data_IF_389912351071
#
_entry.id   IF_389912351071
#
_cell.length_a   1.000
_cell.length_b   1.000
_cell.length_c   1.000
_cell.angle_alpha   90.00
_cell.angle_beta   90.00
_cell.angle_gamma   90.00
#
_symmetry.space_group_name_H-M   'P 1'
#
loop_
_entity.id
_entity.type
_entity.pdbx_description
1 polymer ?
#
# COMPACT_ATOMS: atom_id res chain seq x y z
N UNK A 1 -12.50 -4.03 -3.90
CA UNK A 1 -11.93 -3.66 -2.76
C UNK A 1 -10.64 -2.46 -3.81
N UNK A 2 -10.32 -1.30 -3.12
CA UNK A 2 -9.77 -0.68 -3.73
C UNK A 2 -8.38 -0.05 -3.13
N UNK A 3 -7.53 -0.33 -3.59
CA UNK A 3 -5.92 -0.57 -2.53
C UNK A 3 -4.97 0.58 -3.37
N UNK A 4 -4.66 1.61 -2.65
CA UNK A 4 -4.17 2.80 -2.97
C UNK A 4 -2.69 2.30 -2.29
N UNK A 5 -1.21 2.38 -3.30
CA UNK A 5 -0.06 2.11 -2.81
C UNK A 5 0.79 3.89 -2.52
N UNK A 6 0.75 4.57 -1.70
CA UNK A 6 1.61 5.63 -2.36
C UNK A 6 3.02 5.71 -2.04
N UNK A 7 3.77 5.57 -2.60
CA UNK A 7 5.37 5.90 -2.47
C UNK A 7 6.11 6.96 -3.58
N UNK A 8 7.42 6.52 -3.79
CA UNK A 8 8.42 7.34 -4.89
C UNK A 8 8.78 6.35 -5.84
N UNK A 9 9.27 7.18 -7.17
CA UNK A 9 10.08 6.40 -7.74
C UNK A 9 11.47 5.91 -7.41
N UNK A 10 11.87 4.60 -7.56
CA UNK A 10 12.95 3.74 -7.34
C UNK A 10 13.35 3.62 -5.69
N UNK A 11 12.13 3.15 -5.10
CA UNK A 11 12.03 2.47 -4.34
C UNK A 11 11.88 1.04 -4.15
N UNK A 12 13.05 0.63 -3.49
CA UNK A 12 12.55 -1.24 -3.28
C UNK A 12 12.06 -1.70 -2.17
N UNK A 13 11.55 -0.72 -1.60
CA UNK A 13 10.39 -1.03 -0.13
C UNK A 13 9.01 -1.25 -1.17
N UNK A 14 8.91 0.19 -2.04
CA UNK A 14 7.68 0.14 -2.31
C UNK A 14 7.12 -0.62 -3.72
N UNK A 15 8.49 -1.43 -4.09
CA UNK A 15 8.54 -2.26 -5.42
C UNK A 15 7.89 -3.99 -4.52
N UNK A 16 8.70 -3.89 -3.34
CA UNK A 16 8.01 -5.24 -2.82
C UNK A 16 6.84 -4.84 -2.28
N UNK A 17 6.50 -3.79 -2.00
CA UNK A 17 5.08 -3.89 -1.15
C UNK A 17 4.44 -3.68 -2.23
N UNK A 18 4.05 -3.33 -3.76
CA UNK A 18 3.53 -3.62 -4.48
C UNK A 18 3.38 -4.78 -5.01
N UNK A 19 4.52 -5.59 -5.50
CA UNK A 19 4.79 -7.16 -5.55
C UNK A 19 3.60 -7.99 -4.59
N UNK A 20 3.55 -7.91 -3.66
CA UNK A 20 2.94 -8.40 -2.69
C UNK A 20 1.46 -8.40 -2.82
N UNK A 21 0.89 -6.73 -2.87
CA UNK A 21 -0.70 -6.46 -3.16
C UNK A 21 -0.75 -7.01 -4.69
N UNK A 22 0.12 -7.21 -5.77
CA UNK A 22 -0.13 -7.72 -7.10
C UNK A 22 -0.36 -9.26 -6.65
N UNK A 23 0.03 -10.15 -5.74
CA UNK A 23 0.32 -11.32 -5.74
C UNK A 23 -0.89 -11.77 -4.95
N UNK A 24 -1.31 -10.67 -4.23
CA UNK A 24 -3.00 -10.97 -3.46
C UNK A 24 -4.05 -10.59 -4.28
N UNK A 25 -3.43 -9.71 -5.38
CA UNK A 25 -5.07 -9.38 -6.33
C UNK A 25 -5.32 -10.63 -7.37
N UNK A 26 -4.48 -12.06 -7.53
CA UNK A 26 -5.16 -12.94 -8.07
C UNK A 26 -6.07 -13.80 -6.68
N UNK A 27 -5.56 -13.59 -5.63
CA UNK A 27 -6.73 -14.47 -4.66
C UNK A 27 -7.83 -13.41 -4.05
N UNK A 28 -7.83 -12.59 -4.31
CA UNK A 28 -8.98 -10.96 -3.77
C UNK A 28 -9.09 -10.11 -5.22
N UNK A 29 -10.74 -10.52 -4.96
CA UNK A 29 -10.86 -8.99 -6.20
C UNK A 29 -10.86 -7.75 -5.48
N UNK A 30 -9.63 -7.35 -6.02
CA UNK A 30 -9.28 -6.02 -5.67
C UNK A 30 -8.32 -5.02 -6.65
N UNK A 31 -8.29 -3.74 -6.69
CA UNK A 31 -7.57 -3.04 -7.55
C UNK A 31 -6.73 -2.12 -6.81
N UNK A 32 -4.67 -2.16 -7.25
CA UNK A 32 -4.07 -1.39 -7.20
C UNK A 32 -3.85 -0.41 -8.05
N UNK A 33 -4.06 1.20 -7.22
CA UNK A 33 -3.11 1.98 -7.89
C UNK A 33 -2.03 2.21 -7.37
N UNK A 34 -0.96 2.62 -7.75
CA UNK A 34 -0.06 3.33 -7.52
C UNK A 34 -0.09 4.69 -7.62
N UNK A 35 0.28 5.73 -6.56
CA UNK A 35 0.28 7.06 -6.40
C UNK A 35 1.78 7.12 -6.05
N UNK A 36 2.36 8.37 -6.88
CA UNK A 36 4.06 8.86 -6.85
C UNK A 36 2.99 9.85 -5.80
N UNK A 37 4.03 10.15 -4.80
CA UNK A 37 3.96 11.30 -3.53
C UNK A 37 4.59 12.87 -4.93
N UNK A 38 5.73 11.84 -5.15
CA UNK A 38 6.95 13.14 -5.68
C UNK A 38 5.80 14.04 -6.78
N UNK A 39 5.05 13.64 -7.13
CA UNK A 39 4.07 14.26 -8.55
C UNK A 39 3.27 15.44 -7.54
N UNK A 40 3.07 15.30 -6.70
CA UNK A 40 1.90 16.10 -5.75
C UNK A 40 2.56 16.57 -4.51
N UNK A 41 3.14 18.33 -4.28
CA UNK A 41 3.48 18.74 -3.44
C UNK A 41 2.81 18.54 -1.76
N UNK A 42 1.78 18.59 -2.00
CA UNK A 42 0.81 17.84 -0.59
C UNK A 42 0.92 16.47 -0.18
N UNK A 43 1.43 15.94 -1.06
CA UNK A 43 1.22 14.39 -0.70
C UNK A 43 2.82 14.12 -0.23
N UNK A 44 3.61 14.80 -0.75
CA UNK A 44 4.76 14.80 -0.60
C UNK A 44 5.32 15.15 0.48
N UNK A 45 5.16 16.57 0.99
CA UNK A 45 4.57 17.06 2.16
C UNK A 45 4.19 15.89 3.42
N UNK A 46 2.86 15.75 3.22
CA UNK A 46 2.26 14.65 4.44
C UNK A 46 3.00 13.16 4.43
N UNK A 47 3.73 12.82 3.31
CA UNK A 47 4.01 11.34 3.25
C UNK A 47 5.22 11.12 3.03
N UNK A 48 5.98 12.17 3.02
CA UNK A 48 7.65 11.45 2.53
C UNK A 48 8.31 10.73 3.72
N UNK A 49 7.87 10.94 5.10
CA UNK A 49 8.68 10.71 5.77
C UNK A 49 7.76 9.08 6.50
N UNK A 50 6.90 8.62 5.89
CA UNK A 50 6.18 7.22 6.40
C UNK A 50 5.97 6.56 4.80
N UNK A 51 6.77 6.70 3.81
CA UNK A 51 6.31 5.32 2.63
C UNK A 51 7.03 4.58 2.58
N UNK A 52 6.53 3.36 2.38
CA UNK A 52 5.28 3.41 1.43
C UNK A 52 4.42 3.18 2.98
N UNK A 53 2.71 3.82 2.00
CA UNK A 53 2.00 3.87 2.48
C UNK A 53 0.72 3.21 2.19
N UNK A 54 0.42 2.28 2.60
CA UNK A 54 -1.02 1.37 1.80
C UNK A 54 -2.30 1.80 2.57
N UNK A 55 -3.55 2.27 1.64
CA UNK A 55 -4.99 2.46 1.50
C UNK A 55 -5.41 1.56 1.24
N UNK A 56 -6.45 0.83 1.62
CA UNK A 56 -7.52 0.09 1.42
C UNK A 56 -9.06 0.67 1.58
N UNK A 57 -9.50 0.88 0.61
CA UNK A 57 -10.80 1.65 0.53
C UNK A 57 -11.01 3.35 0.86
N UNK A 58 -10.01 3.85 0.69
CA UNK A 58 -9.57 5.23 1.25
C UNK A 58 -9.14 4.99 2.67
N UNK A 59 -9.17 3.80 3.24
CA UNK A 59 -8.73 4.02 4.84
C UNK A 59 -6.91 3.85 4.67
N UNK A 60 -6.31 4.38 5.68
CA UNK A 60 -4.73 3.78 5.95
C UNK A 60 -4.48 2.68 6.76
N UNK A 61 -4.07 1.95 6.19
CA UNK A 61 -3.71 0.42 6.75
C UNK A 61 -2.64 0.30 7.18
N UNK A 62 -1.58 0.73 6.50
CA UNK A 62 -0.64 0.43 6.69
C UNK A 62 0.64 1.98 6.33
N UNK A 63 1.64 2.18 7.44
CA UNK A 63 2.64 3.18 7.32
C UNK A 63 3.91 2.82 7.11
N UNK A 64 4.87 2.49 6.68
CA UNK A 64 6.27 2.25 6.94
C UNK A 64 6.92 3.30 7.86
N UNK A 65 6.60 4.02 8.71
CA UNK A 65 7.32 4.52 10.01
C UNK A 65 8.20 3.58 10.61
N UNK A 66 8.57 2.59 11.00
CA UNK A 66 9.12 1.65 11.71
C UNK A 66 8.97 0.64 11.52
N UNK A 67 8.48 -0.27 10.76
CA UNK A 67 7.98 -1.62 10.15
C UNK A 67 7.91 -1.81 8.74
N UNK A 68 8.75 -2.76 7.84
CA UNK A 68 8.04 -3.32 6.69
C UNK A 68 7.24 -4.18 6.56
N UNK A 69 6.39 -3.79 5.86
CA UNK A 69 5.02 -4.31 5.72
C UNK A 69 5.27 -5.92 5.15
N UNK A 70 4.79 -6.93 5.88
CA UNK A 70 4.77 -8.81 4.92
C UNK A 70 3.65 -8.87 4.88
N UNK A 71 4.02 -9.85 3.64
CA UNK A 71 3.22 -10.39 3.04
C UNK A 71 1.59 -11.16 3.75
N UNK A 72 1.91 -11.75 5.03
CA UNK A 72 0.86 -11.95 5.95
C UNK A 72 0.42 -11.11 6.96
N UNK A 73 1.07 -9.84 6.94
CA UNK A 73 -0.01 -9.02 8.11
C UNK A 73 -0.99 -8.10 6.37
N UNK A 74 -0.57 -7.86 5.44
CA UNK A 74 -1.24 -7.83 3.92
C UNK A 74 -2.56 -8.98 3.94
N UNK A 75 -2.02 -10.03 3.87
CA UNK A 75 -2.84 -11.04 3.41
C UNK A 75 -4.06 -11.55 5.10
N UNK A 76 -3.94 -10.93 6.62
CA UNK A 76 -4.78 -10.77 7.49
C UNK A 76 -5.31 -10.11 6.97
N UNK A 77 -5.13 -8.75 6.49
CA UNK A 77 -6.18 -7.56 6.43
C UNK A 77 -7.32 -7.55 5.77
N UNK A 78 -7.08 -7.98 4.76
CA UNK A 78 -7.86 -8.56 3.11
C UNK A 78 -8.64 -9.51 3.55
N UNK A 79 -7.92 -10.65 4.15
CA UNK A 79 -8.86 -11.46 4.73
C UNK A 79 -10.10 -11.07 5.38
N UNK A 80 -9.79 -10.21 6.62
CA UNK A 80 -10.16 -9.49 7.55
C UNK A 80 -11.54 -8.55 6.80
N UNK A 81 -11.00 -8.19 5.99
CA UNK A 81 -12.32 -6.90 5.14
C UNK A 81 -13.18 -8.07 4.09
N UNK A 82 -12.72 -9.15 2.90
CA UNK A 82 -13.25 -9.56 2.65
C UNK A 82 -14.18 -10.84 3.73
N UNK A 83 -14.27 -11.35 4.72
CA UNK A 83 -15.05 -12.17 5.55
C UNK A 83 -15.94 -11.28 5.95
N UNK A 84 -16.15 -10.21 5.83
CA UNK A 84 -17.40 -9.37 6.33
C UNK A 84 -18.29 -8.82 5.63
#
# INVERSE_FOLDING_TARGET
>A
MDIVLYGRNRCHLCDEVELLIRTLAKEFPLRLQVVDIESDPVLHEEMMLVIPVVAIDGEIVFRSVTHVVTFQELHQELTRRTSK
#
